data_IF_414542740179
#
_entry.id   IF_414542740179
#
_cell.length_a   1.000
_cell.length_b   1.000
_cell.length_c   1.000
_cell.angle_alpha   90.00
_cell.angle_beta   90.00
_cell.angle_gamma   90.00
#
_symmetry.space_group_name_H-M   'P 1'
#
loop_
_entity.id
_entity.type
_entity.pdbx_description
1 polymer ?
#
# COMPACT_ATOMS: atom_id res chain seq x y z
N UNK A 1 -28.35 -21.59 -6.61
CA UNK A 1 -26.87 -21.06 -6.54
C UNK A 1 -27.23 -19.40 -5.94
N UNK A 2 -27.19 -19.20 -4.35
CA UNK A 2 -26.98 -18.19 -4.38
C UNK A 2 -25.44 -16.99 -4.54
N UNK A 3 -25.63 -16.25 -5.09
CA UNK A 3 -24.66 -15.40 -5.28
C UNK A 3 -24.91 -14.57 -4.05
N UNK A 4 -23.45 -15.05 -3.12
CA UNK A 4 -22.81 -14.40 -1.80
C UNK A 4 -22.80 -12.47 -2.86
N UNK A 5 -23.97 -12.05 -2.57
CA UNK A 5 -23.43 -10.46 -2.82
C UNK A 5 -22.35 -10.02 -1.42
N UNK A 6 -21.43 -9.64 -1.89
CA UNK A 6 -20.30 -9.31 -1.15
C UNK A 6 -20.58 -7.67 -1.00
N UNK A 7 -21.47 -7.25 0.02
CA UNK A 7 -21.90 -6.04 0.53
C UNK A 7 -20.76 -5.40 1.25
N UNK A 8 -19.77 -4.28 0.18
CA UNK A 8 -18.75 -3.68 0.65
C UNK A 8 -19.23 -2.83 1.56
N UNK A 9 -19.07 -2.78 2.95
CA UNK A 9 -19.30 -2.13 3.86
C UNK A 9 -18.62 -0.94 3.46
N UNK A 10 -19.26 0.45 4.31
CA UNK A 10 -18.68 1.63 3.56
C UNK A 10 -17.16 1.91 4.37
N UNK A 11 -16.98 1.02 5.15
CA UNK A 11 -16.05 1.12 6.04
C UNK A 11 -15.04 0.27 5.45
N UNK A 12 -15.03 -0.43 4.74
CA UNK A 12 -13.97 -1.37 3.87
C UNK A 12 -13.75 -0.07 2.80
N UNK A 13 -14.63 -0.02 1.89
CA UNK A 13 -14.55 1.14 1.00
C UNK A 13 -13.53 2.59 1.11
N UNK A 14 -13.59 2.78 2.34
CA UNK A 14 -13.27 3.86 2.98
C UNK A 14 -11.74 3.72 3.45
N UNK A 15 -11.15 2.70 3.98
CA UNK A 15 -10.25 2.00 3.98
C UNK A 15 -9.39 1.69 2.71
N UNK A 16 -10.25 0.87 1.83
CA UNK A 16 -9.12 0.72 0.34
C UNK A 16 -9.27 2.24 -0.38
N UNK A 17 -9.87 3.24 -0.25
CA UNK A 17 -9.76 4.90 -0.98
C UNK A 17 -8.29 5.06 -0.06
N UNK A 18 -8.08 4.63 1.15
CA UNK A 18 -7.09 5.66 1.94
C UNK A 18 -5.32 4.55 1.65
N UNK A 19 -5.76 3.29 1.35
CA UNK A 19 -4.97 2.48 1.06
C UNK A 19 -4.44 2.94 -0.79
N UNK A 20 -5.45 2.90 -1.65
CA UNK A 20 -4.67 3.52 -3.13
C UNK A 20 -4.51 4.53 -2.89
N UNK A 21 -4.18 6.08 -1.86
CA UNK A 21 -3.56 7.19 -1.93
C UNK A 21 -2.33 6.83 -1.10
N UNK A 22 -1.94 6.06 0.07
CA UNK A 22 -0.72 5.43 0.48
C UNK A 22 -0.09 4.85 -0.78
N UNK A 23 -0.69 4.17 -1.91
CA UNK A 23 0.29 3.75 -3.27
C UNK A 23 0.50 4.79 -3.86
N UNK A 24 -0.39 5.78 -4.28
CA UNK A 24 0.06 6.74 -4.70
C UNK A 24 0.80 7.75 -4.86
N UNK A 25 0.78 8.05 -2.96
CA UNK A 25 2.22 8.55 -2.56
C UNK A 25 3.65 8.02 -3.09
N UNK A 26 3.24 6.54 -2.55
CA UNK A 26 4.71 5.71 -2.83
C UNK A 26 4.78 5.97 -4.19
N UNK A 27 4.41 5.65 -5.32
CA UNK A 27 4.97 5.96 -6.83
C UNK A 27 5.55 6.87 -7.28
N UNK A 28 4.18 7.92 -6.80
CA UNK A 28 5.00 9.44 -7.11
C UNK A 28 5.80 10.14 -6.53
N UNK A 29 6.52 9.66 -5.21
CA UNK A 29 7.52 9.89 -4.23
C UNK A 29 8.47 8.58 -4.38
N UNK A 30 8.69 7.85 -5.34
CA UNK A 30 9.51 6.34 -5.53
C UNK A 30 10.97 6.54 -5.59
N UNK A 31 11.11 8.16 -6.41
CA UNK A 31 12.68 8.01 -6.33
C UNK A 31 13.24 8.69 -5.33
N UNK A 32 11.92 10.08 -4.52
CA UNK A 32 12.76 10.50 -3.41
C UNK A 32 13.19 9.80 -1.99
N UNK A 33 11.94 8.87 -1.76
CA UNK A 33 12.05 7.40 -1.02
C UNK A 33 13.07 6.40 -0.90
N UNK A 34 13.51 6.18 -2.49
CA UNK A 34 14.96 5.29 -2.83
C UNK A 34 16.16 5.93 -2.20
N UNK A 35 15.84 7.72 -2.66
CA UNK A 35 17.18 8.46 -2.67
C UNK A 35 17.69 8.95 -0.62
N UNK A 36 16.23 8.65 0.14
CA UNK A 36 16.15 8.86 1.48
C UNK A 36 16.32 7.77 2.20
N UNK A 37 16.18 6.41 1.75
CA UNK A 37 15.29 5.36 2.77
C UNK A 37 16.26 4.22 1.50
N UNK A 38 17.34 4.11 0.88
CA UNK A 38 18.05 3.07 0.17
C UNK A 38 17.88 1.56 0.93
N UNK A 39 17.33 0.58 -0.03
CA UNK A 39 17.45 -0.49 0.40
C UNK A 39 16.49 -0.96 1.94
N UNK A 40 15.68 0.45 2.03
CA UNK A 40 14.76 -0.14 3.76
C UNK A 40 13.38 -0.88 3.32
N UNK A 41 13.19 -1.14 4.16
CA UNK A 41 11.59 -1.37 4.11
C UNK A 41 10.94 0.07 4.78
N UNK A 42 10.09 0.52 4.08
CA UNK A 42 9.30 1.43 4.75
C UNK A 42 7.77 1.22 5.07
N UNK A 43 7.29 1.96 5.64
CA UNK A 43 6.02 2.05 5.98
C UNK A 43 5.45 3.27 6.08
N UNK A 44 3.80 3.32 5.07
CA UNK A 44 3.91 4.75 4.90
C UNK A 44 2.32 4.21 4.92
N UNK A 45 1.52 5.49 5.66
CA UNK A 45 0.39 5.60 6.56
C UNK A 45 -0.42 6.78 6.44
N UNK A 46 -1.14 7.02 5.30
CA UNK A 46 -2.05 8.86 5.27
C UNK A 46 -1.05 9.46 4.85
N UNK A 47 -0.67 9.10 3.56
CA UNK A 47 0.25 9.35 2.59
C UNK A 47 1.45 10.43 3.32
N UNK A 48 1.89 9.55 4.05
CA UNK A 48 3.48 9.69 4.16
C UNK A 48 3.99 8.45 5.18
N UNK A 49 5.42 8.61 5.26
CA UNK A 49 6.58 7.52 5.40
C UNK A 49 6.09 7.55 7.31
N UNK A 50 5.71 6.80 7.76
CA UNK A 50 5.40 6.36 9.32
C UNK A 50 6.67 5.74 9.96
N UNK A 51 7.07 4.78 8.97
CA UNK A 51 8.65 4.27 9.47
C UNK A 51 9.27 3.85 8.53
N UNK A 52 10.73 3.58 8.99
CA UNK A 52 11.69 2.61 8.13
C UNK A 52 12.42 1.45 8.82
N UNK A 53 12.98 0.70 8.28
CA UNK A 53 13.43 -0.19 8.76
C UNK A 53 14.18 -1.11 7.55
N UNK A 54 15.37 -2.21 8.13
CA UNK A 54 16.33 -2.92 6.86
C UNK A 54 15.63 -3.77 6.79
N UNK A 55 15.11 -4.46 7.74
CA UNK A 55 13.85 -5.41 7.12
C UNK A 55 12.11 -5.34 7.68
N UNK A 56 11.24 -6.25 7.17
CA UNK A 56 10.20 -6.24 7.66
C UNK A 56 9.72 -5.98 8.57
N UNK A 57 9.79 -7.59 9.71
CA UNK A 57 10.04 -7.85 10.81
C UNK A 57 10.32 -6.62 11.71
N UNK A 58 11.87 -6.08 11.79
CA UNK A 58 11.51 -4.80 12.03
C UNK A 58 10.43 -3.57 12.03
N UNK A 59 10.32 -3.48 10.67
CA UNK A 59 9.41 -2.36 10.35
C UNK A 59 8.18 -2.51 11.33
N UNK A 60 7.76 -3.76 10.92
CA UNK A 60 6.21 -4.10 11.78
C UNK A 60 7.19 -4.23 13.37
N UNK A 61 7.89 -4.52 13.73
CA UNK A 61 7.87 -4.54 15.30
C UNK A 61 7.88 -2.85 15.75
N UNK A 62 8.45 -2.26 15.02
CA UNK A 62 8.87 -0.22 15.00
C UNK A 62 7.07 -0.02 14.89
N UNK A 63 6.29 -0.41 13.97
CA UNK A 63 5.52 0.04 13.85
C UNK A 63 4.57 -0.28 14.79
N UNK A 64 4.17 -1.74 14.95
CA UNK A 64 3.30 -1.89 16.98
C UNK A 64 3.91 -1.13 17.74
N UNK A 65 5.51 -1.28 18.30
CA UNK A 65 5.53 -0.26 19.21
C UNK A 65 4.71 1.49 19.34
N UNK A 66 4.98 1.65 18.02
CA UNK A 66 4.12 3.21 17.77
C UNK A 66 2.77 3.26 17.78
N UNK A 67 2.15 2.11 17.97
CA UNK A 67 0.80 1.31 17.83
C UNK A 67 -0.15 2.00 16.52
N UNK A 68 0.80 1.79 15.49
CA UNK A 68 0.51 1.86 14.26
C UNK A 68 -0.29 0.16 14.05
N UNK A 69 -1.69 0.28 13.51
CA UNK A 69 -1.99 -1.20 12.89
C UNK A 69 -1.33 -1.56 11.88
N UNK A 70 -0.61 -2.72 11.67
CA UNK A 70 0.23 -2.96 10.46
C UNK A 70 -0.68 -3.73 9.74
N UNK A 71 -1.55 -4.25 9.85
CA UNK A 71 -2.29 -4.74 8.76
C UNK A 71 -3.35 -3.11 7.54
N UNK A 72 -3.03 -1.71 8.37
CA UNK A 72 -3.70 -0.65 7.32
C UNK A 72 -2.41 0.25 6.82
N UNK A 73 -1.23 -0.29 7.11
CA UNK A 73 0.12 0.53 6.99
C UNK A 73 0.32 -0.33 5.30
N UNK A 74 0.35 0.61 4.24
CA UNK A 74 1.44 0.28 3.06
C UNK A 74 2.71 -0.07 3.26
N UNK A 75 3.18 -1.52 2.89
CA UNK A 75 4.88 -1.78 3.03
C UNK A 75 5.44 -2.19 1.93
N UNK A 76 6.33 -1.49 1.67
CA UNK A 76 7.18 -1.99 0.23
C UNK A 76 8.57 -2.14 0.85
N UNK A 77 9.15 -2.50 -0.42
CA UNK A 77 10.76 -2.72 -0.09
C UNK A 77 11.30 -1.93 -1.31
N UNK A 78 12.23 -0.82 -0.85
CA UNK A 78 12.89 0.44 -1.51
C UNK A 78 13.99 -0.11 -1.95
N UNK A 79 13.96 -0.82 -3.39
CA UNK A 79 15.23 -1.22 -4.05
C UNK A 79 15.75 -0.55 -5.14
N UNK A 80 16.57 -0.45 -6.02
CA UNK A 80 17.04 -0.17 -7.30
C UNK A 80 15.87 -0.96 -8.31
N UNK A 81 15.20 0.37 -9.29
CA UNK A 81 14.15 -0.54 -9.69
C UNK A 81 13.86 -2.23 -10.52
N UNK A 82 14.93 -2.72 -10.31
CA UNK A 82 14.91 -4.19 -11.57
C UNK A 82 14.17 -5.52 -10.37
N UNK A 83 13.90 -5.03 -8.80
CA UNK A 83 13.19 -6.08 -8.22
C UNK A 83 12.22 -5.88 -7.91
N UNK A 84 11.69 -5.12 -7.89
CA UNK A 84 10.59 -4.26 -7.09
C UNK A 84 8.98 -5.04 -7.76
N UNK A 85 9.18 -6.23 -8.11
CA UNK A 85 7.71 -6.29 -9.25
C UNK A 85 6.70 -7.53 -8.60
N UNK A 86 7.47 -7.76 -7.19
CA UNK A 86 7.06 -9.22 -6.28
C UNK A 86 6.16 -8.63 -5.32
N UNK A 87 6.33 -7.72 -4.58
CA UNK A 87 5.74 -7.68 -3.31
C UNK A 87 4.71 -6.85 -3.17
N UNK A 88 3.57 -6.10 -4.13
CA UNK A 88 2.12 -5.69 -4.42
C UNK A 88 1.25 -7.65 -4.68
N UNK A 89 0.97 -7.95 -3.45
CA UNK A 89 -0.32 -8.87 -4.54
C UNK A 89 -1.61 -9.00 -5.23
N UNK A 90 -1.07 -7.41 -5.66
CA UNK A 90 -2.02 -6.70 -6.89
C UNK A 90 -1.14 -6.31 -7.70
N UNK A 91 -0.92 -6.90 -8.89
CA UNK A 91 -0.46 -6.58 -9.88
C UNK A 91 -1.13 -5.22 -10.86
N UNK A 92 -0.29 -4.59 -11.35
CA UNK A 92 -1.28 -3.46 -12.06
C UNK A 92 -2.77 -3.48 -12.78
N UNK A 93 -2.75 -4.45 -13.27
CA UNK A 93 -4.20 -5.12 -13.84
C UNK A 93 -4.96 -5.09 -13.04
N UNK A 94 -5.02 -5.85 -11.79
CA UNK A 94 -5.61 -5.72 -10.55
C UNK A 94 -6.35 -4.25 -10.10
N UNK A 95 -5.14 -3.62 -9.88
CA UNK A 95 -6.01 -2.09 -9.46
C UNK A 95 -6.63 -1.35 -10.77
N UNK A 96 -5.98 -1.59 -11.82
CA UNK A 96 -7.42 -1.31 -13.33
C UNK A 96 -8.67 -2.52 -12.65
N UNK A 97 -8.46 -3.21 -12.32
CA UNK A 97 -9.69 -3.99 -12.12
C UNK A 97 -10.76 -3.98 -11.38
N UNK A 98 -10.46 -3.68 -10.03
CA UNK A 98 -11.08 -2.69 -9.03
C UNK A 98 -11.22 -1.42 -9.33
N UNK A 99 -10.75 -0.74 -9.87
CA UNK A 99 -11.27 0.73 -9.71
C UNK A 99 -11.95 0.59 -11.24
N UNK A 100 -12.28 -0.26 -12.18
CA UNK A 100 -13.16 -0.26 -13.13
C UNK A 100 -14.46 -1.09 -12.54
N UNK A 101 -14.40 -1.55 -11.54
CA UNK A 101 -15.71 -2.79 -10.76
C UNK A 101 -16.25 -1.41 -9.99
N UNK A 102 -15.57 -0.55 -8.97
CA UNK A 102 -16.22 0.81 -8.37
C UNK A 102 -16.04 1.68 -9.38
N UNK A 103 -16.78 1.86 -10.66
CA UNK A 103 -17.25 2.80 -11.10
C UNK A 103 -16.38 4.47 -11.25
N UNK A 104 -15.44 4.38 -11.19
CA UNK A 104 -14.61 5.72 -10.48
C UNK A 104 -13.74 6.15 -12.09
N UNK A 105 -13.84 5.56 -12.66
CA UNK A 105 -13.31 5.74 -14.33
C UNK A 105 -14.75 5.81 -15.27
N UNK A 106 -15.72 6.64 -15.21
CA UNK A 106 -16.56 6.48 -16.25
C UNK A 106 -15.93 8.18 -17.17
N UNK A 107 -15.64 7.56 -18.50
CA UNK A 107 -15.59 7.71 -19.55
C UNK A 107 -14.85 9.49 -19.76
#
# INVERSE_FOLDING_TARGET
MGFTRITYTEEQKRRDEEHLKDVKYYNNNYHKLLAQYPERWIGIFGQQVVESAASEDELIARLKARGFRWDLVFRSRLTKKEENLIATGWGEEELRDILNVQGILQE
#
